data_IF_853192156303
#
_entry.id   IF_853192156303
#
_cell.length_a   1.000
_cell.length_b   1.000
_cell.length_c   1.000
_cell.angle_alpha   90.00
_cell.angle_beta   90.00
_cell.angle_gamma   90.00
#
_symmetry.space_group_name_H-M   'P 1'
#
loop_
_entity.id
_entity.type
_entity.pdbx_description
1 polymer ?
#
# COMPACT_ATOMS: atom_id res chain seq x y z
N UNK A 1 6.25 33.76 -23.96
CA UNK A 1 5.89 32.20 -23.59
C UNK A 1 6.13 31.21 -22.91
N UNK A 2 5.90 31.32 -21.60
CA UNK A 2 6.21 30.10 -20.60
C UNK A 2 4.91 29.60 -20.74
N UNK A 3 5.18 28.59 -21.06
CA UNK A 3 4.19 26.96 -20.68
C UNK A 3 3.76 26.87 -19.55
N UNK A 4 2.68 27.57 -18.95
CA UNK A 4 1.97 26.73 -17.49
C UNK A 4 1.78 25.66 -17.76
N UNK A 5 3.14 24.78 -17.30
CA UNK A 5 2.36 23.50 -16.92
C UNK A 5 1.80 23.14 -15.44
N UNK A 6 0.54 23.59 -15.64
CA UNK A 6 -0.05 23.19 -14.07
C UNK A 6 -0.07 21.84 -13.79
N UNK A 7 0.54 21.90 -12.52
CA UNK A 7 1.15 21.11 -11.40
C UNK A 7 -0.91 20.47 -11.31
N UNK A 8 -0.79 19.58 -12.18
CA UNK A 8 -2.39 18.86 -12.11
C UNK A 8 -1.92 18.13 -10.83
N UNK A 9 -2.02 18.32 -9.83
CA UNK A 9 -2.56 17.69 -8.10
C UNK A 9 -3.24 16.47 -8.78
N UNK A 10 -2.78 15.20 -8.94
CA UNK A 10 -3.42 13.86 -8.97
C UNK A 10 -4.44 13.97 -7.73
N UNK A 11 -5.47 14.36 -8.57
CA UNK A 11 -6.51 13.98 -7.73
C UNK A 11 -6.52 12.54 -6.96
N UNK A 12 -6.36 12.53 -5.87
CA UNK A 12 -6.18 10.77 -5.27
C UNK A 12 -7.83 10.34 -5.25
N UNK A 13 -8.56 10.76 -5.57
CA UNK A 13 -9.64 10.24 -5.58
C UNK A 13 -10.10 9.73 -6.63
N UNK A 14 -9.41 9.69 -7.71
CA UNK A 14 -9.91 9.70 -9.11
C UNK A 14 -9.00 8.56 -9.88
N UNK A 15 -7.96 8.48 -9.44
CA UNK A 15 -7.26 7.05 -9.87
C UNK A 15 -7.05 6.09 -9.17
N UNK A 16 -7.72 5.82 -8.15
CA UNK A 16 -7.94 4.84 -7.38
C UNK A 16 -9.19 3.96 -6.86
N UNK A 17 -9.94 3.06 -7.84
CA UNK A 17 -11.19 2.56 -7.62
C UNK A 17 -10.83 1.59 -6.70
N UNK A 18 -11.70 1.40 -5.91
CA UNK A 18 -11.34 0.04 -4.96
C UNK A 18 -11.98 -1.72 -5.91
N UNK A 19 -11.79 -1.29 -7.30
CA UNK A 19 -11.77 -2.86 -8.06
C UNK A 19 -10.29 -2.52 -8.63
N UNK A 20 -9.57 -1.44 -9.12
CA UNK A 20 -8.42 -1.67 -9.37
C UNK A 20 -7.20 -1.95 -8.60
N UNK A 21 -7.04 -3.27 -7.87
CA UNK A 21 -6.06 -3.90 -7.19
C UNK A 21 -4.65 -2.93 -7.93
N UNK A 22 -4.35 -2.76 -9.16
CA UNK A 22 -3.09 -2.87 -9.77
C UNK A 22 -3.56 -1.57 -10.85
N UNK A 23 -2.39 -0.53 -10.48
CA UNK A 23 -2.18 1.03 -10.98
C UNK A 23 -0.93 1.24 -11.71
N UNK A 24 -0.68 1.39 -12.83
CA UNK A 24 0.59 1.74 -13.39
C UNK A 24 0.68 3.35 -13.66
N UNK A 25 1.34 4.09 -12.85
CA UNK A 25 1.40 5.24 -12.89
C UNK A 25 3.35 5.51 -13.41
N UNK A 26 3.96 6.48 -14.15
CA UNK A 26 5.17 7.19 -14.16
C UNK A 26 6.32 5.98 -13.99
N UNK A 27 5.88 5.08 -14.76
CA UNK A 27 6.88 3.94 -14.38
C UNK A 27 7.57 3.39 -12.91
N UNK A 28 5.86 3.69 -12.16
CA UNK A 28 5.48 3.06 -10.74
C UNK A 28 4.41 2.29 -10.60
N UNK A 29 4.84 0.77 -10.28
CA UNK A 29 3.53 -0.18 -9.88
C UNK A 29 2.76 0.32 -8.80
N UNK A 30 1.36 0.49 -8.81
CA UNK A 30 1.34 0.76 -7.27
C UNK A 30 -0.03 -0.23 -6.97
N UNK A 31 0.02 -1.34 -6.32
CA UNK A 31 -1.20 -2.72 -5.64
C UNK A 31 -1.92 -2.19 -4.83
N UNK A 32 -2.93 -2.49 -4.48
CA UNK A 32 -3.94 -2.11 -3.66
C UNK A 32 -4.56 -2.72 -3.12
N UNK A 33 -4.78 -2.68 -1.80
CA UNK A 33 -5.48 -3.85 -0.71
C UNK A 33 -6.72 -3.03 -0.26
N UNK A 34 -7.58 -3.13 -0.46
CA UNK A 34 -8.93 -2.36 0.87
C UNK A 34 -8.81 -3.43 1.74
N UNK A 35 -8.51 -3.14 2.92
CA UNK A 35 -8.84 -3.80 4.38
C UNK A 35 -10.25 -3.67 4.56
N UNK A 36 -10.51 -2.36 4.76
CA UNK A 36 -11.90 -1.82 5.32
C UNK A 36 -12.56 -0.62 4.66
N UNK A 37 -13.17 -0.10 4.62
CA UNK A 37 -13.72 1.33 3.97
C UNK A 37 -12.84 2.43 4.35
N UNK A 38 -12.39 2.13 5.36
CA UNK A 38 -11.07 3.54 5.74
C UNK A 38 -9.99 3.01 5.47
N UNK A 39 -9.55 2.14 5.40
CA UNK A 39 -7.81 1.77 5.01
C UNK A 39 -7.58 0.70 4.08
N UNK A 40 -6.90 1.74 3.39
CA UNK A 40 -6.53 0.89 1.95
C UNK A 40 -4.72 0.47 2.56
N UNK A 41 -4.40 -0.75 2.23
CA UNK A 41 -2.86 -0.76 2.30
C UNK A 41 -2.37 -0.18 0.65
N UNK A 42 -1.31 -0.15 0.18
CA UNK A 42 -0.51 0.35 -0.97
C UNK A 42 1.03 -0.18 -1.05
N UNK A 43 1.37 -0.72 -1.86
CA UNK A 43 2.74 -1.26 -1.96
C UNK A 43 2.79 -0.57 -3.52
N UNK A 44 4.14 -0.17 -3.80
CA UNK A 44 4.69 0.70 -4.59
C UNK A 44 6.13 0.30 -5.22
N UNK A 45 5.99 -0.11 -6.43
CA UNK A 45 7.11 -0.78 -6.15
C UNK A 45 7.62 -0.27 -8.18
N UNK A 46 9.16 0.64 -8.15
CA UNK A 46 9.66 1.47 -9.60
C UNK A 46 10.73 0.12 -10.46
N UNK A 47 10.79 -1.04 -10.00
CA UNK A 47 11.22 -2.71 -10.24
C UNK A 47 10.43 -2.89 -11.22
N UNK A 48 10.59 -3.93 -12.22
CA UNK A 48 9.59 -4.93 -12.37
C UNK A 48 10.06 -6.33 -11.45
N UNK A 49 8.84 -6.11 -10.61
CA UNK A 49 8.98 -6.99 -9.75
C UNK A 49 7.23 -8.12 -9.99
N UNK A 50 7.51 -9.37 -9.44
CA UNK A 50 5.99 -10.41 -9.70
C UNK A 50 5.25 -9.58 -8.72
N UNK A 51 4.22 -9.20 -9.47
CA UNK A 51 3.03 -9.10 -9.13
C UNK A 51 2.41 -10.05 -7.79
N UNK A 52 2.38 -11.37 -8.53
CA UNK A 52 1.61 -11.77 -7.70
C UNK A 52 2.57 -12.48 -6.20
N UNK A 53 3.57 -12.50 -6.55
CA UNK A 53 4.61 -12.41 -5.06
C UNK A 53 4.31 -11.01 -4.07
N UNK A 54 3.90 -9.88 -4.43
CA UNK A 54 3.82 -8.70 -3.48
C UNK A 54 2.76 -8.69 -3.26
N UNK A 55 1.79 -9.15 -4.19
CA UNK A 55 -0.05 -9.36 -3.96
C UNK A 55 -0.23 -10.82 -2.82
N UNK A 56 0.78 -11.78 -3.04
CA UNK A 56 0.57 -12.55 -1.64
C UNK A 56 1.22 -12.01 -0.82
N UNK A 57 2.54 -11.38 -0.87
CA UNK A 57 3.11 -10.56 0.56
C UNK A 57 2.08 -9.73 1.06
N UNK A 58 1.18 -8.58 0.41
CA UNK A 58 0.22 -7.78 0.96
C UNK A 58 -0.91 -8.79 1.67
N UNK A 59 -1.19 -10.43 1.11
CA UNK A 59 -2.44 -10.54 1.56
C UNK A 59 -1.36 -11.27 3.24
N UNK A 60 -0.29 -11.72 2.99
CA UNK A 60 -0.29 -12.42 4.06
C UNK A 60 0.23 -11.77 5.71
N UNK A 61 0.61 -10.26 4.98
CA UNK A 61 0.84 -8.86 5.49
C UNK A 61 -0.94 -8.69 6.89
N UNK A 62 -1.39 -8.59 5.94
CA UNK A 62 -2.85 -8.29 6.15
C UNK A 62 -3.05 -9.51 7.42
N UNK A 63 -3.10 -10.78 7.08
CA UNK A 63 -3.20 -11.76 7.81
C UNK A 63 -3.11 -11.82 9.47
N UNK A 64 -1.83 -11.45 9.44
CA UNK A 64 -0.80 -10.74 10.74
C UNK A 64 -1.60 -9.58 11.35
N UNK A 65 -1.90 -8.56 10.22
CA UNK A 65 -2.64 -7.41 11.05
C UNK A 65 -3.21 -7.71 11.58
N UNK A 66 -4.90 -8.69 10.64
CA UNK A 66 -5.74 -9.09 11.57
C UNK A 66 -5.72 -10.20 12.78
N UNK A 67 -4.79 -11.12 12.77
CA UNK A 67 -4.25 -11.35 14.02
C UNK A 67 -3.88 -10.51 15.28
N UNK A 68 -3.27 -9.69 15.23
CA UNK A 68 -2.36 -8.53 16.05
C UNK A 68 -3.84 -7.54 16.30
N UNK A 69 -4.80 -7.11 15.08
CA UNK A 69 -5.27 -5.97 16.03
C UNK A 69 -6.77 -6.42 16.32
N UNK A 70 -7.48 -7.69 15.55
CA UNK A 70 -8.92 -8.30 15.79
C UNK A 70 -9.44 -7.00 14.68
N UNK A 71 -9.41 -5.76 14.52
CA UNK A 71 -9.86 -4.82 13.78
C UNK A 71 -9.40 -4.06 13.16
N UNK A 72 -9.38 -3.78 11.94
CA UNK A 72 -8.42 -2.70 11.19
C UNK A 72 -8.73 -1.55 10.96
N UNK A 73 -9.13 -1.04 11.98
CA UNK A 73 -9.64 0.08 11.32
C UNK A 73 -8.71 1.42 11.56
N UNK A 74 -8.80 2.55 10.59
CA UNK A 74 -8.23 3.58 10.78
C UNK A 74 -7.55 4.16 12.40
N UNK A 75 -8.32 4.16 13.33
CA UNK A 75 -8.38 4.69 14.67
C UNK A 75 -7.48 3.58 15.27
N UNK A 76 -7.52 2.43 15.31
CA UNK A 76 -6.76 1.23 16.09
C UNK A 76 -5.47 1.35 14.93
N UNK A 77 -5.19 1.74 14.06
CA UNK A 77 -3.78 1.54 12.85
C UNK A 77 -2.82 2.80 13.55
N UNK A 78 -3.95 3.92 13.69
CA UNK A 78 -3.12 5.37 14.10
C UNK A 78 -2.75 5.43 15.33
N UNK A 79 -3.79 4.79 16.39
CA UNK A 79 -3.04 4.42 17.70
C UNK A 79 -2.01 3.42 18.06
N UNK A 80 -1.57 2.94 17.16
CA UNK A 80 -0.82 1.60 17.19
C UNK A 80 0.16 2.14 16.37
N UNK A 81 0.67 2.78 15.46
CA UNK A 81 1.37 3.35 14.42
C UNK A 81 3.03 2.91 14.65
N UNK A 82 3.56 2.89 15.84
CA UNK A 82 5.21 2.68 16.23
C UNK A 82 4.80 0.85 15.98
N UNK A 83 3.93 -0.21 16.12
CA UNK A 83 4.29 -1.31 16.11
C UNK A 83 3.64 -1.84 14.99
N UNK A 84 2.64 -0.93 14.47
CA UNK A 84 2.45 -1.35 12.71
C UNK A 84 3.75 -0.68 12.21
N UNK A 85 4.21 0.08 12.25
CA UNK A 85 5.58 0.10 11.17
C UNK A 85 6.62 -0.64 11.38
N UNK A 86 7.15 -1.49 12.68
CA UNK A 86 7.85 -2.20 12.86
C UNK A 86 7.86 -3.54 12.43
N UNK A 87 6.51 -3.77 12.70
CA UNK A 87 5.99 -5.25 11.79
C UNK A 87 6.40 -4.98 10.41
N UNK A 88 5.65 -4.11 9.61
CA UNK A 88 6.40 -3.98 8.11
C UNK A 88 7.75 -3.99 7.78
N UNK A 89 8.68 -3.33 8.68
CA UNK A 89 10.01 -3.18 9.04
C UNK A 89 10.33 -4.41 8.86
N UNK A 90 10.04 -5.06 9.98
CA UNK A 90 10.18 -6.26 10.11
C UNK A 90 10.18 -7.42 9.18
N UNK A 91 8.42 -7.49 8.59
CA UNK A 91 8.41 -8.35 7.51
C UNK A 91 9.44 -8.27 6.51
N UNK A 92 9.23 -7.12 5.74
CA UNK A 92 10.34 -6.48 4.69
C UNK A 92 11.91 -7.20 4.74
N UNK A 93 12.04 -6.84 6.17
CA UNK A 93 13.75 -6.88 6.66
C UNK A 93 13.68 -8.52 6.83
N UNK A 94 12.95 -9.65 6.61
CA UNK A 94 12.97 -10.97 6.97
C UNK A 94 12.61 -11.21 5.29
N UNK A 95 12.39 -10.89 4.68
CA UNK A 95 12.44 -11.47 2.96
C UNK A 95 13.52 -10.35 2.36
N UNK A 96 13.73 -9.59 2.36
CA UNK A 96 15.12 -8.53 1.48
C UNK A 96 16.01 -8.75 2.21
N UNK A 97 16.68 -9.32 3.04
CA UNK A 97 18.15 -9.42 3.88
C UNK A 97 18.51 -10.88 2.95
N UNK A 98 18.99 -10.66 1.26
CA UNK A 98 19.93 -11.23 1.00
C UNK A 98 20.85 -10.27 0.26
#
# INVERSE_FOLDING_TARGET
MASNLSIETLDWEFAIKPQDQVVYDNSVTYMLYNIASNVCLVITVRQNSNAASLLFFLYRLIDVFKHYFEELEEEVLRDNFVVVVKNVELFLNSKFSE
#
